data_IF_453001039319
#
_entry.id   IF_453001039319
#
_cell.length_a   1.000
_cell.length_b   1.000
_cell.length_c   1.000
_cell.angle_alpha   90.00
_cell.angle_beta   90.00
_cell.angle_gamma   90.00
#
_symmetry.space_group_name_H-M   'P 1'
#
loop_
_entity.id
_entity.type
_entity.pdbx_description
1 polymer ?
#
# COMPACT_ATOMS: atom_id res chain seq x y z
N UNK A 1 -22.16 -39.98 44.52
CA UNK A 1 -21.67 -38.97 45.66
C UNK A 1 -20.47 -38.97 45.66
N UNK A 2 -19.65 -38.59 45.01
CA UNK A 2 -17.86 -38.13 45.37
C UNK A 2 -17.38 -36.72 44.60
N UNK A 3 -17.92 -35.51 44.91
CA UNK A 3 -16.80 -34.43 44.40
C UNK A 3 -15.80 -34.21 44.43
N UNK A 4 -15.07 -34.30 42.69
CA UNK A 4 -13.99 -33.37 42.87
C UNK A 4 -13.67 -32.05 42.81
N UNK A 5 -13.33 -31.23 43.31
CA UNK A 5 -13.01 -29.75 43.18
C UNK A 5 -11.59 -29.59 43.21
N UNK A 6 -11.43 -28.85 41.94
CA UNK A 6 -10.15 -29.15 41.51
C UNK A 6 -9.72 -26.94 42.38
N UNK A 7 -9.00 -26.93 43.12
CA UNK A 7 -8.65 -25.88 43.23
C UNK A 7 -7.80 -24.79 41.81
N UNK A 8 -8.25 -23.03 41.88
CA UNK A 8 -7.36 -22.99 40.90
C UNK A 8 -5.86 -22.40 41.05
N UNK A 9 -5.02 -23.07 40.00
CA UNK A 9 -3.18 -22.76 40.28
C UNK A 9 -2.86 -21.24 39.64
N UNK A 10 -2.44 -21.16 40.97
CA UNK A 10 -1.44 -19.60 41.07
C UNK A 10 -0.46 -18.89 39.66
N UNK A 11 -0.57 -18.08 39.19
CA UNK A 11 -0.35 -17.37 37.94
C UNK A 11 1.59 -16.91 38.30
N UNK A 12 2.20 -18.08 37.67
CA UNK A 12 3.70 -17.98 37.57
C UNK A 12 4.20 -16.80 37.05
N UNK A 13 4.67 -15.49 37.62
CA UNK A 13 5.32 -14.63 36.73
C UNK A 13 6.67 -15.32 35.83
N UNK A 14 7.49 -14.36 34.88
CA UNK A 14 8.40 -15.10 34.06
C UNK A 14 9.52 -14.35 34.62
N UNK A 15 10.80 -14.48 34.63
CA UNK A 15 11.97 -14.08 34.79
C UNK A 15 12.33 -13.30 33.74
N UNK A 16 13.13 -12.12 34.16
CA UNK A 16 13.52 -11.06 33.39
C UNK A 16 15.01 -11.61 32.92
N UNK A 17 15.26 -11.35 31.55
CA UNK A 17 16.61 -11.46 31.00
C UNK A 17 17.72 -10.20 31.10
N UNK A 18 18.82 -10.60 31.09
CA UNK A 18 19.58 -9.45 31.35
C UNK A 18 19.65 -8.48 30.15
N UNK A 19 20.29 -6.97 30.46
CA UNK A 19 20.00 -6.08 29.32
C UNK A 19 21.15 -6.31 28.44
N UNK A 20 20.78 -6.03 26.86
CA UNK A 20 21.57 -5.75 25.75
C UNK A 20 21.73 -4.90 25.33
N UNK A 21 22.97 -4.02 25.43
CA UNK A 21 23.69 -3.32 24.56
C UNK A 21 22.76 -2.83 23.48
N UNK A 22 22.82 -1.66 22.89
CA UNK A 22 22.53 -1.25 21.57
C UNK A 22 23.70 -1.11 20.57
N UNK A 23 23.82 -1.65 19.57
CA UNK A 23 24.72 -1.37 18.35
C UNK A 23 24.81 -0.12 17.57
N UNK A 24 26.17 0.15 17.23
CA UNK A 24 26.54 1.05 16.30
C UNK A 24 25.72 1.36 15.36
N UNK A 25 25.04 2.17 15.08
CA UNK A 25 24.78 2.37 13.36
C UNK A 25 26.17 2.83 13.02
N UNK A 26 26.77 2.24 12.07
CA UNK A 26 27.38 2.92 10.54
C UNK A 26 26.83 3.27 9.04
N UNK A 27 26.68 4.39 8.76
CA UNK A 27 26.71 4.95 7.44
C UNK A 27 25.70 4.41 6.65
N UNK A 28 24.44 5.34 5.93
CA UNK A 28 25.03 5.88 4.01
C UNK A 28 23.79 6.97 4.19
N UNK A 29 24.37 8.18 3.80
CA UNK A 29 23.81 8.72 2.70
C UNK A 29 24.06 8.49 1.06
N UNK A 30 22.97 8.59 -0.11
CA UNK A 30 23.21 8.41 -0.98
C UNK A 30 22.03 9.45 -1.71
N UNK A 31 21.55 10.27 -2.91
CA UNK A 31 21.47 11.54 -2.84
C UNK A 31 20.30 10.98 -4.64
N UNK A 32 19.20 11.70 -4.93
CA UNK A 32 18.27 12.09 -5.82
C UNK A 32 18.65 12.40 -6.68
N UNK A 33 18.71 12.57 -8.01
CA UNK A 33 19.52 13.40 -9.42
C UNK A 33 17.78 13.88 -9.97
N UNK A 34 17.50 15.43 -10.38
CA UNK A 34 16.90 15.34 -11.57
C UNK A 34 17.49 17.15 -11.84
N UNK A 35 18.39 17.64 -12.72
CA UNK A 35 18.00 18.86 -12.89
C UNK A 35 17.94 19.00 -14.50
N UNK A 36 16.63 20.08 -14.88
CA UNK A 36 16.88 20.22 -16.23
C UNK A 36 17.50 20.98 -16.69
N UNK A 37 18.52 20.66 -18.02
CA UNK A 37 19.43 22.00 -18.46
C UNK A 37 18.68 23.26 -19.50
N UNK A 38 19.29 24.38 -19.26
CA UNK A 38 18.65 25.31 -19.96
C UNK A 38 19.36 25.87 -21.52
N UNK A 39 18.40 25.74 -22.11
CA UNK A 39 18.28 26.24 -23.58
C UNK A 39 19.68 27.26 -23.94
N UNK A 40 19.88 26.92 -24.82
CA UNK A 40 21.23 28.00 -25.30
C UNK A 40 20.64 29.05 -25.95
N UNK A 41 21.26 30.42 -25.57
CA UNK A 41 21.76 31.98 -26.55
C UNK A 41 22.70 31.75 -27.44
N UNK A 42 21.84 32.65 -28.42
CA UNK A 42 22.70 33.12 -29.84
C UNK A 42 24.16 33.54 -29.81
N UNK A 43 25.06 33.27 -30.36
CA UNK A 43 25.81 34.13 -30.31
C UNK A 43 25.95 34.64 -32.09
N UNK A 44 26.50 36.31 -31.78
CA UNK A 44 27.59 36.87 -33.33
C UNK A 44 28.27 37.99 -32.47
N UNK A 45 29.17 39.26 -33.75
CA UNK A 45 30.65 38.99 -33.16
C UNK A 45 31.23 39.95 -33.51
N UNK A 46 32.03 40.57 -33.87
CA UNK A 46 33.04 41.73 -33.14
C UNK A 46 33.18 43.33 -33.88
N UNK A 47 32.98 43.56 -33.13
CA UNK A 47 33.64 44.98 -33.43
C UNK A 47 34.41 46.13 -32.08
N UNK A 48 35.77 46.25 -32.55
CA UNK A 48 36.93 47.12 -31.86
C UNK A 48 36.96 48.22 -33.24
N UNK A 49 37.72 49.58 -33.21
CA UNK A 49 37.90 50.51 -31.81
C UNK A 49 37.26 51.69 -32.31
N UNK A 50 36.82 51.78 -31.59
CA UNK A 50 37.28 53.65 -31.15
C UNK A 50 36.62 54.36 -29.87
N UNK A 51 38.40 55.18 -29.70
CA UNK A 51 38.39 56.22 -28.48
C UNK A 51 37.82 56.95 -27.77
N UNK A 52 37.12 57.27 -26.72
CA UNK A 52 37.15 58.51 -25.84
C UNK A 52 35.83 59.78 -26.27
N UNK A 53 34.76 59.59 -25.34
CA UNK A 53 34.51 60.06 -25.29
C UNK A 53 33.68 60.30 -23.58
N UNK A 54 33.87 60.90 -22.45
CA UNK A 54 33.71 61.17 -21.11
C UNK A 54 32.59 60.20 -20.78
N UNK A 55 33.51 59.93 -19.05
CA UNK A 55 32.92 58.91 -17.99
C UNK A 55 31.98 59.75 -17.69
N UNK A 56 30.65 59.67 -18.31
CA UNK A 56 29.07 59.86 -17.15
C UNK A 56 29.25 58.65 -16.16
N UNK A 57 29.12 59.76 -14.86
CA UNK A 57 28.62 58.52 -13.40
C UNK A 57 27.77 57.66 -13.76
N UNK A 58 27.98 56.35 -13.34
CA UNK A 58 26.76 55.23 -13.46
C UNK A 58 25.39 55.67 -13.31
N UNK A 59 24.90 55.97 -14.43
CA UNK A 59 22.77 56.26 -14.00
C UNK A 59 22.50 54.63 -13.40
N UNK A 60 22.33 54.68 -11.77
CA UNK A 60 22.01 54.14 -11.24
C UNK A 60 20.54 53.43 -12.14
N UNK A 61 20.36 52.09 -12.66
CA UNK A 61 19.26 51.64 -13.56
C UNK A 61 18.74 51.10 -11.44
N UNK A 62 17.72 52.48 -11.35
CA UNK A 62 17.17 52.25 -10.07
C UNK A 62 16.44 50.39 -10.13
N UNK A 63 17.05 49.34 -9.39
CA UNK A 63 16.38 48.40 -9.87
C UNK A 63 14.57 48.75 -9.34
N UNK A 64 13.82 47.56 -10.00
CA UNK A 64 12.59 48.13 -10.26
C UNK A 64 11.72 47.80 -8.65
N UNK A 65 11.06 49.00 -8.46
CA UNK A 65 10.29 49.48 -6.94
C UNK A 65 9.78 48.08 -6.63
N UNK A 66 10.20 47.23 -5.52
CA UNK A 66 9.84 46.03 -4.64
C UNK A 66 8.24 46.28 -4.59
N UNK A 67 7.68 45.44 -5.11
CA UNK A 67 5.85 45.70 -4.78
C UNK A 67 5.48 46.02 -3.38
N UNK A 68 4.90 47.14 -3.11
CA UNK A 68 4.56 47.00 -1.94
C UNK A 68 3.83 45.86 -1.50
N UNK A 69 4.68 45.66 -0.27
CA UNK A 69 3.92 44.44 0.91
C UNK A 69 2.55 44.89 0.94
N UNK A 70 2.18 43.71 2.14
CA UNK A 70 1.22 44.65 3.29
C UNK A 70 0.70 45.63 3.16
N UNK A 71 1.82 47.07 3.79
CA UNK A 71 1.85 48.23 3.92
C UNK A 71 1.81 49.13 2.92
N UNK A 72 1.19 48.58 1.92
CA UNK A 72 1.07 49.58 0.26
C UNK A 72 -0.32 48.96 0.14
N UNK A 73 -0.99 47.95 0.68
CA UNK A 73 -2.71 48.14 0.46
C UNK A 73 -3.75 49.38 1.28
N UNK A 74 -4.11 50.05 1.28
CA UNK A 74 -5.19 50.53 1.90
C UNK A 74 -6.05 50.35 3.34
N UNK A 75 -5.62 51.24 4.18
CA UNK A 75 -6.39 50.68 5.51
C UNK A 75 -7.11 49.91 5.94
N UNK A 76 -8.56 49.96 5.00
CA UNK A 76 -9.48 48.39 5.11
C UNK A 76 -8.97 47.13 4.92
N UNK A 77 -8.16 47.10 3.58
CA UNK A 77 -6.96 45.79 3.33
C UNK A 77 -6.36 45.61 4.03
N UNK A 78 -5.21 46.55 4.91
CA UNK A 78 -4.21 45.84 5.49
C UNK A 78 -5.40 45.56 6.57
N UNK A 79 -6.26 46.15 7.35
CA UNK A 79 -7.03 45.44 8.51
C UNK A 79 -7.23 43.54 7.95
N UNK A 80 -7.85 43.82 7.06
CA UNK A 80 -8.74 42.22 6.50
C UNK A 80 -7.56 41.45 6.06
N UNK A 81 -6.17 41.70 5.85
CA UNK A 81 -4.96 40.89 5.60
C UNK A 81 -4.26 40.07 6.81
N UNK A 82 -3.96 41.36 7.97
CA UNK A 82 -3.49 41.43 8.94
C UNK A 82 -4.45 40.27 10.34
N UNK A 83 -5.93 40.33 10.19
CA UNK A 83 -6.92 39.28 10.27
C UNK A 83 -6.62 37.87 9.96
N UNK A 84 -6.35 37.72 8.52
CA UNK A 84 -6.40 36.78 7.87
C UNK A 84 -5.03 35.91 8.20
N UNK A 85 -4.07 36.94 8.75
CA UNK A 85 -2.61 36.00 9.07
C UNK A 85 -3.00 35.72 10.57
N UNK A 86 -3.01 36.42 10.96
CA UNK A 86 -3.67 35.93 12.36
C UNK A 86 -4.24 34.84 12.34
N UNK A 87 -5.73 34.54 12.01
CA UNK A 87 -6.34 33.78 12.05
C UNK A 87 -5.96 31.98 11.47
N UNK A 88 -4.44 32.43 10.14
CA UNK A 88 -4.11 31.36 9.51
C UNK A 88 -2.69 30.86 10.84
N UNK A 89 -2.39 31.45 11.30
CA UNK A 89 -0.89 31.29 12.78
C UNK A 89 -1.65 30.56 13.33
N UNK A 90 -2.97 31.01 14.16
CA UNK A 90 -3.56 30.53 14.60
C UNK A 90 -3.67 29.17 14.73
N UNK A 91 -4.36 28.82 13.38
CA UNK A 91 -4.71 27.50 13.09
C UNK A 91 -3.53 26.49 12.89
N UNK A 92 -2.57 27.03 12.63
CA UNK A 92 -1.06 26.65 12.55
C UNK A 92 -0.70 25.89 13.64
N UNK A 93 -0.87 27.22 14.87
CA UNK A 93 -0.16 26.63 16.16
C UNK A 93 -1.28 25.76 16.72
N UNK A 94 -2.45 25.59 16.33
CA UNK A 94 -3.43 24.72 16.57
C UNK A 94 -3.27 23.45 16.11
N UNK A 95 -2.78 23.12 15.06
CA UNK A 95 -2.50 21.96 14.60
C UNK A 95 -1.00 21.12 14.81
N UNK A 96 0.10 22.10 15.23
CA UNK A 96 1.14 21.70 15.69
C UNK A 96 1.20 21.12 17.19
N UNK A 97 0.22 22.02 17.88
CA UNK A 97 -0.07 21.64 19.23
C UNK A 97 -0.75 20.36 19.46
N UNK A 98 -1.55 19.64 18.42
CA UNK A 98 -2.92 18.86 18.21
C UNK A 98 -1.65 17.74 17.93
N UNK A 99 -0.65 18.05 16.72
CA UNK A 99 0.34 16.90 16.41
C UNK A 99 1.41 16.05 17.71
N UNK A 100 1.37 17.23 17.83
CA UNK A 100 2.23 16.83 19.19
C UNK A 100 1.63 16.74 20.64
N UNK A 101 0.43 16.57 20.73
CA UNK A 101 -0.60 16.13 21.53
C UNK A 101 -0.54 14.12 21.67
N UNK A 102 -0.73 14.22 19.98
CA UNK A 102 -0.85 13.29 19.55
C UNK A 102 0.55 12.01 19.44
N UNK A 103 1.67 12.84 19.72
CA UNK A 103 3.03 11.92 19.57
C UNK A 103 3.57 11.80 20.68
N UNK A 104 3.29 13.04 21.37
CA UNK A 104 3.71 13.04 22.72
C UNK A 104 3.39 12.09 23.77
N UNK A 105 4.34 11.69 24.91
CA UNK A 105 3.65 10.60 25.74
C UNK A 105 2.08 10.98 26.34
N UNK A 106 1.59 10.15 26.67
CA UNK A 106 0.18 10.45 27.21
C UNK A 106 0.07 11.38 28.76
N UNK A 107 -0.82 12.51 28.26
CA UNK A 107 -0.42 13.42 29.66
C UNK A 107 -2.02 13.20 29.94
N UNK A 108 -2.32 14.10 30.67
CA UNK A 108 -3.57 14.40 31.13
C UNK A 108 -4.65 15.04 30.05
N UNK A 109 -3.95 16.15 29.50
CA UNK A 109 -4.54 16.87 28.83
C UNK A 109 -4.99 16.36 27.17
N UNK A 110 -3.97 15.00 26.57
CA UNK A 110 -4.04 14.00 25.69
C UNK A 110 -5.35 13.40 26.12
N UNK A 111 -5.57 12.64 27.21
CA UNK A 111 -6.44 11.62 27.74
C UNK A 111 -8.00 12.42 27.64
N UNK A 112 -7.83 13.61 28.12
CA UNK A 112 -9.14 14.42 28.77
C UNK A 112 -9.98 14.46 27.04
N UNK A 113 -8.86 15.05 26.04
CA UNK A 113 -9.34 15.15 24.79
C UNK A 113 -8.98 14.28 23.56
N UNK A 114 -8.62 13.01 23.84
CA UNK A 114 -8.06 12.22 22.69
C UNK A 114 -9.15 12.21 22.03
N UNK A 115 -10.66 12.33 21.59
CA UNK A 115 -11.32 11.81 20.37
C UNK A 115 -10.94 13.39 19.92
N UNK A 116 -11.04 14.51 20.01
CA UNK A 116 -10.75 15.62 19.34
C UNK A 116 -9.25 15.84 18.71
N UNK A 117 -8.36 14.63 19.42
CA UNK A 117 -7.20 15.36 18.76
C UNK A 117 -7.21 13.86 17.57
N UNK A 118 -7.67 13.19 18.38
CA UNK A 118 -7.92 11.81 16.80
C UNK A 118 -8.80 12.20 15.74
N UNK A 119 -9.78 12.65 15.58
CA UNK A 119 -10.64 13.00 14.85
C UNK A 119 -9.98 14.50 14.14
N UNK A 120 -9.08 15.08 14.22
CA UNK A 120 -8.24 16.46 13.50
C UNK A 120 -7.01 15.52 12.80
N UNK A 121 -7.13 14.46 13.71
CA UNK A 121 -5.46 13.48 13.04
C UNK A 121 -5.76 12.62 11.96
N UNK A 122 -6.59 11.38 12.58
CA UNK A 122 -6.62 10.19 11.78
C UNK A 122 -7.09 10.60 10.14
N UNK A 123 -7.64 11.54 9.78
CA UNK A 123 -8.53 11.94 8.55
C UNK A 123 -6.80 12.23 7.34
N UNK A 124 -5.58 12.50 7.77
CA UNK A 124 -4.44 12.90 7.59
C UNK A 124 -3.69 12.18 7.41
N UNK A 125 -3.13 11.42 8.96
CA UNK A 125 -2.53 10.89 9.52
C UNK A 125 -2.88 9.53 9.64
N UNK A 126 -3.09 8.37 9.14
CA UNK A 126 -3.46 7.31 9.59
C UNK A 126 -2.43 6.42 10.49
N UNK A 127 -1.77 6.11 11.53
CA UNK A 127 -0.75 4.99 11.75
C UNK A 127 -1.23 3.75 11.71
N UNK A 128 -0.76 3.52 10.37
CA UNK A 128 -0.68 1.66 10.07
C UNK A 128 1.35 1.29 10.83
N UNK A 129 1.74 1.71 11.96
CA UNK A 129 2.67 1.37 12.31
C UNK A 129 2.77 -0.13 12.88
N UNK A 130 2.71 -1.26 12.39
CA UNK A 130 3.13 -2.43 12.44
C UNK A 130 4.97 -2.59 13.11
N UNK A 131 5.15 -1.91 14.50
CA UNK A 131 6.18 -1.92 14.20
C UNK A 131 7.57 -3.47 14.50
N UNK A 132 6.40 -4.80 14.66
CA UNK A 132 6.95 -5.95 14.21
C UNK A 132 6.22 -5.83 13.05
N UNK A 133 6.79 -6.65 12.12
CA UNK A 133 6.26 -7.42 10.52
C UNK A 133 5.20 -8.29 11.30
N UNK A 134 4.37 -8.34 10.81
CA UNK A 134 3.17 -9.41 11.38
C UNK A 134 4.27 -10.41 10.52
N UNK A 135 3.32 -11.76 11.64
CA UNK A 135 4.47 -12.97 10.85
C UNK A 135 4.40 -13.27 9.47
N UNK A 136 5.39 -13.28 8.74
CA UNK A 136 5.05 -13.34 7.39
C UNK A 136 4.71 -14.74 6.61
N UNK A 137 4.12 -14.34 5.99
CA UNK A 137 2.85 -15.64 5.39
C UNK A 137 3.83 -16.78 5.46
N UNK A 138 3.73 -17.84 6.37
CA UNK A 138 3.97 -19.26 6.11
C UNK A 138 2.78 -20.29 5.47
N UNK A 139 2.18 -19.78 4.57
CA UNK A 139 1.42 -20.60 3.87
C UNK A 139 2.04 -20.30 2.74
N UNK A 140 1.45 -21.26 1.61
CA UNK A 140 1.66 -21.35 0.09
C UNK A 140 0.06 -21.30 -0.18
N UNK A 141 0.04 -20.47 -0.55
CA UNK A 141 -1.61 -20.34 -1.81
C UNK A 141 -1.83 -20.41 -2.67
N UNK A 142 -1.86 -21.46 -3.30
CA UNK A 142 -2.71 -21.57 -4.77
C UNK A 142 -3.77 -21.34 -5.21
N UNK A 143 -4.40 -20.80 -6.37
CA UNK A 143 -4.75 -20.22 -6.53
C UNK A 143 -5.62 -20.81 -7.96
N UNK A 144 -6.46 -22.42 -8.07
CA UNK A 144 -7.04 -23.07 -8.57
C UNK A 144 -8.01 -22.67 -9.78
N UNK A 145 -8.19 -23.34 -10.72
CA UNK A 145 -9.27 -22.67 -11.87
C UNK A 145 -9.68 -24.19 -12.48
N UNK A 146 -11.27 -24.46 -11.96
CA UNK A 146 -12.03 -25.10 -13.48
C UNK A 146 -13.28 -24.91 -13.91
N UNK A 147 -13.17 -24.96 -14.94
CA UNK A 147 -14.31 -24.96 -16.04
C UNK A 147 -15.73 -26.00 -16.24
N UNK A 148 -16.79 -25.82 -16.43
CA UNK A 148 -16.91 -27.07 -17.00
C UNK A 148 -17.89 -26.31 -18.59
N UNK A 149 -17.56 -27.74 -19.57
CA UNK A 149 -17.72 -27.37 -21.04
C UNK A 149 -18.38 -27.61 -21.72
N UNK A 150 -19.27 -27.40 -22.47
CA UNK A 150 -19.95 -28.00 -23.80
C UNK A 150 -19.51 -27.95 -24.92
N UNK A 151 -18.94 -29.45 -25.65
CA UNK A 151 -18.86 -29.03 -26.82
C UNK A 151 -19.36 -28.78 -27.44
N UNK A 152 -18.51 -28.62 -28.52
CA UNK A 152 -19.13 -27.75 -29.66
C UNK A 152 -20.32 -28.81 -30.83
N UNK A 153 -19.79 -29.79 -30.68
CA UNK A 153 -20.33 -31.24 -31.13
C UNK A 153 -21.91 -31.09 -30.41
N UNK A 154 -22.42 -30.30 -29.55
CA UNK A 154 -23.17 -31.07 -28.61
C UNK A 154 -22.89 -31.55 -27.49
N UNK A 155 -23.46 -31.99 -26.75
CA UNK A 155 -23.61 -32.65 -25.57
C UNK A 155 -23.65 -32.07 -24.03
N UNK A 156 -23.97 -32.97 -22.91
CA UNK A 156 -24.10 -32.48 -21.72
C UNK A 156 -22.62 -31.57 -21.19
N UNK A 157 -22.62 -30.97 -21.10
CA UNK A 157 -21.55 -29.92 -20.08
C UNK A 157 -20.37 -30.93 -19.05
N UNK A 158 -19.44 -30.57 -19.08
CA UNK A 158 -18.40 -31.98 -18.54
C UNK A 158 -17.60 -30.97 -18.25
N UNK A 159 -17.20 -31.51 -16.12
CA UNK A 159 -15.98 -30.22 -15.93
C UNK A 159 -14.47 -30.83 -16.36
N UNK A 160 -13.45 -29.69 -16.39
CA UNK A 160 -12.22 -30.03 -16.86
C UNK A 160 -11.58 -30.34 -15.56
N UNK A 161 -10.45 -30.87 -15.71
CA UNK A 161 -9.61 -30.66 -14.56
C UNK A 161 -9.35 -29.33 -13.37
N UNK A 162 -8.36 -29.51 -12.71
CA UNK A 162 -8.41 -28.12 -11.96
C UNK A 162 -6.86 -28.03 -12.73
N UNK A 163 -6.74 -26.22 -12.91
CA UNK A 163 -5.42 -25.58 -13.40
C UNK A 163 -5.04 -24.61 -12.28
N UNK A 164 -3.69 -25.09 -11.58
CA UNK A 164 -3.29 -23.96 -11.01
C UNK A 164 -2.19 -22.87 -11.57
N UNK A 165 -3.44 -21.59 -11.80
CA UNK A 165 -2.98 -20.46 -11.93
C UNK A 165 -1.66 -19.88 -11.28
N UNK A 166 -1.59 -20.12 -9.51
CA UNK A 166 -0.98 -19.59 -9.04
C UNK A 166 0.85 -20.40 -9.83
N UNK A 167 0.87 -21.62 -9.96
CA UNK A 167 2.01 -22.22 -10.50
C UNK A 167 2.42 -21.62 -11.50
N UNK A 168 1.08 -21.17 -12.98
CA UNK A 168 1.14 -21.07 -14.29
C UNK A 168 2.11 -19.29 -13.78
N UNK A 169 1.76 -18.33 -12.67
CA UNK A 169 2.28 -17.12 -12.61
C UNK A 169 3.91 -17.42 -12.21
N UNK A 170 3.69 -18.57 -11.36
CA UNK A 170 5.00 -18.85 -10.59
C UNK A 170 6.16 -18.92 -11.63
N UNK A 171 5.99 -20.06 -13.08
CA UNK A 171 6.49 -20.68 -13.49
C UNK A 171 7.36 -19.68 -14.73
N UNK A 172 6.12 -18.04 -14.91
CA UNK A 172 6.40 -17.31 -15.82
C UNK A 172 7.50 -16.68 -15.21
N UNK A 173 7.45 -16.18 -13.90
CA UNK A 173 8.73 -15.96 -12.97
C UNK A 173 9.91 -15.99 -13.01
N UNK A 174 9.52 -17.24 -12.32
CA UNK A 174 10.63 -17.78 -12.27
C UNK A 174 11.58 -17.84 -13.63
N UNK A 175 12.84 -17.51 -12.93
CA UNK A 175 14.15 -17.49 -14.06
C UNK A 175 13.75 -16.26 -15.10
N UNK A 176 12.60 -15.30 -14.88
CA UNK A 176 12.36 -14.11 -15.17
C UNK A 176 13.37 -12.89 -15.30
N UNK A 177 14.40 -12.06 -16.26
CA UNK A 177 15.58 -10.95 -15.58
C UNK A 177 14.60 -9.89 -15.30
N UNK A 178 13.37 -9.65 -16.07
CA UNK A 178 12.58 -8.82 -15.38
C UNK A 178 11.04 -8.88 -15.25
N UNK A 179 10.47 -9.71 -14.41
CA UNK A 179 9.43 -10.47 -14.00
C UNK A 179 8.37 -9.11 -14.00
N UNK A 180 7.08 -9.23 -14.72
CA UNK A 180 5.98 -8.07 -14.34
C UNK A 180 5.45 -8.33 -13.35
N UNK A 181 5.45 -7.15 -13.03
CA UNK A 181 4.53 -6.61 -11.51
C UNK A 181 3.31 -7.30 -11.84
N UNK A 182 2.36 -7.21 -12.69
CA UNK A 182 1.02 -7.74 -13.57
C UNK A 182 1.10 -9.40 -12.86
N UNK A 183 2.41 -10.18 -13.63
CA UNK A 183 2.11 -11.47 -12.90
C UNK A 183 2.39 -12.01 -11.96
N UNK A 184 2.91 -11.00 -11.24
CA UNK A 184 3.67 -11.56 -9.72
C UNK A 184 2.36 -10.81 -8.45
N UNK A 185 1.58 -10.06 -9.12
CA UNK A 185 0.43 -9.45 -8.09
C UNK A 185 -0.76 -9.72 -8.70
N UNK A 186 -1.50 -9.62 -9.66
CA UNK A 186 -2.45 -9.66 -10.68
C UNK A 186 -3.50 -10.51 -9.68
N UNK A 187 -3.51 -11.96 -9.86
CA UNK A 187 -4.10 -13.06 -9.13
C UNK A 187 -3.76 -12.97 -7.16
N UNK A 188 -2.80 -12.42 -6.59
CA UNK A 188 -2.58 -12.39 -5.31
C UNK A 188 -3.63 -11.30 -5.07
N UNK A 189 -3.71 -10.34 -5.74
CA UNK A 189 -4.38 -8.86 -5.22
C UNK A 189 -5.59 -9.44 -5.49
N UNK A 190 -6.24 -10.00 -6.35
CA UNK A 190 -7.22 -10.35 -6.64
C UNK A 190 -8.03 -11.77 -5.76
N UNK A 191 -7.35 -12.64 -5.41
CA UNK A 191 -7.61 -13.15 -4.34
C UNK A 191 -7.77 -12.78 -2.84
N UNK A 192 -6.85 -11.97 -2.10
CA UNK A 192 -6.51 -10.81 -0.95
C UNK A 192 -7.77 -9.78 -0.85
N UNK A 193 -7.81 -9.58 -2.04
CA UNK A 193 -9.24 -8.46 -2.37
C UNK A 193 -10.77 -9.46 -2.07
N UNK A 194 -11.13 -10.60 -2.73
CA UNK A 194 -12.19 -11.66 -2.60
C UNK A 194 -12.09 -12.03 -1.05
N UNK A 195 -11.23 -12.43 -0.49
CA UNK A 195 -10.77 -13.21 0.61
C UNK A 195 -11.08 -12.54 2.19
N UNK A 196 -11.10 -10.68 1.63
CA UNK A 196 -11.49 -9.93 2.83
C UNK A 196 -12.63 -9.11 2.35
N UNK A 197 -13.39 -9.60 1.51
CA UNK A 197 -14.61 -9.02 1.29
C UNK A 197 -15.50 -10.35 1.34
N UNK A 198 -15.74 -11.23 1.08
CA UNK A 198 -16.40 -12.61 2.03
C UNK A 198 -16.76 -12.73 2.96
N UNK A 199 -17.92 -13.58 3.30
CA UNK A 199 -17.95 -14.31 4.65
C UNK A 199 -17.46 -15.79 4.47
N UNK A 200 -17.52 -16.17 5.47
CA UNK A 200 -16.81 -17.97 6.09
C UNK A 200 -17.45 -19.11 5.05
N UNK A 201 -18.74 -18.68 4.48
CA UNK A 201 -19.86 -18.68 3.32
C UNK A 201 -19.55 -18.82 1.58
N UNK A 202 -18.34 -18.11 1.79
CA UNK A 202 -18.17 -17.44 0.34
C UNK A 202 -19.22 -15.98 0.27
N UNK A 203 -19.85 -15.78 0.48
CA UNK A 203 -20.72 -15.10 0.17
C UNK A 203 -20.50 -13.39 0.30
N UNK A 204 -20.85 -12.56 -0.72
CA UNK A 204 -20.05 -11.30 -1.40
C UNK A 204 -20.49 -10.40 0.07
N UNK A 205 -19.64 -9.27 0.85
CA UNK A 205 -19.87 -8.23 1.98
C UNK A 205 -20.10 -6.87 0.84
N UNK A 206 -21.52 -6.58 0.95
CA UNK A 206 -21.47 -5.65 0.17
C UNK A 206 -21.11 -4.95 -1.59
N UNK A 207 -21.35 -3.85 -1.93
CA UNK A 207 -20.62 -3.69 -3.21
C UNK A 207 -19.03 -4.23 -3.49
N UNK A 208 -18.37 -4.03 -2.08
CA UNK A 208 -16.84 -4.43 -2.71
C UNK A 208 -16.79 -5.72 -2.69
N UNK A 209 -17.16 -7.17 -1.97
CA UNK A 209 -17.94 -7.81 -2.28
C UNK A 209 -18.03 -8.89 -3.45
N UNK A 210 -18.92 -7.79 -4.16
CA UNK A 210 -19.62 -8.21 -5.51
C UNK A 210 -18.62 -7.43 -6.91
N UNK A 211 -17.59 -6.82 -6.76
CA UNK A 211 -16.50 -6.18 -7.33
C UNK A 211 -15.72 -7.19 -7.34
N UNK A 212 -15.14 -7.72 -5.92
CA UNK A 212 -14.21 -9.11 -6.15
C UNK A 212 -14.54 -9.85 -6.67
N UNK A 213 -15.77 -10.88 -6.64
CA UNK A 213 -15.95 -11.71 -7.96
C UNK A 213 -16.09 -11.42 -9.01
N UNK A 214 -16.67 -10.01 -9.37
CA UNK A 214 -16.41 -10.04 -10.78
C UNK A 214 -15.14 -10.08 -11.51
N UNK A 215 -13.81 -9.43 -10.47
CA UNK A 215 -12.82 -8.50 -11.35
C UNK A 215 -12.14 -10.52 -10.74
N UNK A 216 -11.85 -11.12 -9.80
CA UNK A 216 -11.36 -12.47 -10.45
C UNK A 216 -12.05 -13.38 -11.00
N UNK A 217 -13.05 -13.33 -11.57
CA UNK A 217 -13.76 -14.04 -12.35
C UNK A 217 -13.48 -13.96 -13.70
N UNK A 218 -13.25 -12.42 -14.36
CA UNK A 218 -12.49 -12.13 -15.45
C UNK A 218 -11.27 -12.65 -15.44
N UNK A 219 -10.40 -12.27 -14.61
CA UNK A 219 -8.81 -12.85 -14.67
C UNK A 219 -9.08 -14.36 -14.93
N UNK A 220 -9.78 -15.48 -13.97
CA UNK A 220 -9.72 -16.93 -14.75
C UNK A 220 -10.28 -16.80 -15.77
N UNK A 221 -11.41 -16.08 -16.33
CA UNK A 221 -12.10 -16.64 -17.82
C UNK A 221 -10.77 -16.30 -18.77
N UNK A 222 -10.15 -14.76 -18.39
CA UNK A 222 -9.08 -14.35 -19.17
C UNK A 222 -7.63 -15.72 -19.33
N UNK A 223 -7.52 -16.18 -18.38
CA UNK A 223 -6.14 -17.17 -17.88
C UNK A 223 -6.76 -18.89 -18.88
N UNK A 224 -7.68 -19.09 -18.67
CA UNK A 224 -8.53 -20.14 -19.13
C UNK A 224 -8.89 -19.70 -20.80
N UNK A 225 -8.73 -18.95 -21.57
CA UNK A 225 -9.19 -18.55 -22.64
C UNK A 225 -8.03 -18.24 -23.53
N UNK A 226 -6.69 -17.53 -22.87
CA UNK A 226 -5.45 -17.01 -23.37
C UNK A 226 -4.81 -18.63 -24.47
N UNK A 227 -4.66 -19.39 -23.47
CA UNK A 227 -3.80 -20.87 -24.02
C UNK A 227 -4.48 -21.60 -25.05
N UNK A 228 -5.71 -21.28 -25.31
CA UNK A 228 -6.59 -22.25 -26.04
C UNK A 228 -6.79 -23.81 -25.07
N UNK A 229 -6.18 -24.21 -24.27
CA UNK A 229 -6.49 -24.80 -23.67
C UNK A 229 -7.88 -26.10 -23.38
N UNK A 230 -8.64 -25.11 -23.34
CA UNK A 230 -10.09 -25.39 -23.04
C UNK A 230 -10.92 -25.29 -24.79
N UNK A 231 -11.30 -26.40 -24.63
CA UNK A 231 -12.19 -26.45 -25.92
C UNK A 231 -13.26 -26.80 -25.80
N UNK A 232 -14.25 -25.65 -26.42
CA UNK A 232 -15.31 -25.60 -26.27
C UNK A 232 -16.02 -24.10 -25.41
N UNK A 233 -17.78 -24.28 -25.51
CA UNK A 233 -17.96 -23.47 -24.73
C UNK A 233 -18.07 -23.41 -23.41
N UNK A 234 -17.62 -22.51 -22.57
CA UNK A 234 -17.20 -22.67 -20.87
C UNK A 234 -18.78 -22.17 -20.47
N UNK A 235 -19.39 -22.68 -19.67
CA UNK A 235 -20.97 -22.61 -19.01
C UNK A 235 -20.62 -21.94 -17.91
N UNK A 236 -19.50 -22.75 -17.10
CA UNK A 236 -19.60 -21.86 -15.70
C UNK A 236 -18.34 -22.11 -15.33
N UNK A 237 -17.80 -21.50 -14.48
CA UNK A 237 -16.45 -21.45 -13.81
C UNK A 237 -16.15 -22.07 -12.16
N UNK A 238 -15.34 -22.70 -11.81
CA UNK A 238 -15.24 -22.97 -10.11
C UNK A 238 -13.66 -22.55 -10.01
N UNK A 239 -13.65 -21.79 -8.82
CA UNK A 239 -12.05 -21.71 -7.98
C UNK A 239 -12.10 -22.18 -7.07
N UNK A 240 -10.84 -22.39 -6.45
CA UNK A 240 -10.47 -22.70 -5.03
C UNK A 240 -9.13 -22.43 -4.72
N UNK A 241 -9.04 -22.50 -3.46
CA UNK A 241 -7.78 -22.09 -2.98
C UNK A 241 -7.05 -23.21 -2.87
N UNK A 242 -5.59 -23.65 -2.75
CA UNK A 242 -5.16 -25.16 -2.16
C UNK A 242 -3.60 -24.26 -1.15
N UNK A 243 -4.22 -24.16 0.47
CA UNK A 243 -3.43 -23.69 0.97
C UNK A 243 -2.82 -24.39 2.00
N UNK A 244 -0.97 -24.45 2.17
CA UNK A 244 -0.42 -25.67 2.66
C UNK A 244 0.44 -24.76 3.43
N UNK A 245 0.99 -25.06 4.79
CA UNK A 245 1.81 -24.08 5.57
C UNK A 245 3.38 -24.85 4.88
N UNK A 246 3.79 -23.44 5.00
CA UNK A 246 5.77 -23.31 4.97
C UNK A 246 6.41 -24.96 5.73
N UNK A 247 6.63 -25.84 5.27
CA UNK A 247 7.09 -26.98 5.84
C UNK A 247 8.41 -25.98 6.91
N UNK A 248 8.97 -26.68 7.94
CA UNK A 248 9.83 -26.08 9.02
C UNK A 248 11.12 -26.75 8.67
N UNK A 249 12.08 -26.02 8.57
CA UNK A 249 13.31 -25.81 7.60
C UNK A 249 14.44 -26.92 8.49
N UNK A 250 14.84 -27.60 7.87
CA UNK A 250 15.69 -28.79 8.41
C UNK A 250 16.46 -28.69 10.12
N UNK A 251 16.67 -27.98 10.15
CA UNK A 251 17.04 -27.04 11.40
C UNK A 251 16.55 -27.06 12.51
N UNK A 252 15.24 -26.96 12.27
CA UNK A 252 13.94 -26.82 13.32
C UNK A 252 13.61 -27.94 14.19
N UNK A 253 13.20 -28.13 14.74
CA UNK A 253 12.33 -29.40 16.07
C UNK A 253 11.12 -29.07 16.05
N UNK A 254 10.65 -28.03 14.96
CA UNK A 254 9.09 -27.71 14.85
C UNK A 254 8.45 -27.89 13.78
N UNK A 255 7.30 -28.62 14.66
CA UNK A 255 6.20 -29.40 13.89
C UNK A 255 4.88 -28.61 13.34
N UNK A 256 5.49 -28.31 11.96
CA UNK A 256 4.05 -27.61 11.11
C UNK A 256 3.49 -28.70 10.44
N UNK A 257 1.91 -28.73 10.42
CA UNK A 257 1.07 -29.57 9.54
C UNK A 257 1.38 -28.43 7.92
N UNK A 258 1.61 -30.04 7.28
CA UNK A 258 1.96 -29.27 5.92
C UNK A 258 1.11 -30.13 4.85
N UNK A 259 -0.14 -30.29 5.09
CA UNK A 259 -1.29 -30.74 4.71
C UNK A 259 -1.89 -29.77 4.05
N UNK A 260 -2.93 -30.52 2.77
CA UNK A 260 -3.34 -29.17 2.17
C UNK A 260 -4.60 -29.46 2.27
N UNK A 261 -5.33 -27.69 2.65
CA UNK A 261 -6.57 -27.41 2.75
C UNK A 261 -7.22 -26.66 2.02
N UNK A 262 -8.53 -27.20 1.53
CA UNK A 262 -9.05 -26.97 0.18
C UNK A 262 -9.98 -25.38 0.67
N UNK A 263 -10.29 -24.36 0.45
CA UNK A 263 -11.16 -23.54 0.24
C UNK A 263 -11.77 -23.68 -1.68
N UNK A 264 -12.77 -24.33 -1.60
CA UNK A 264 -13.71 -23.75 -2.74
C UNK A 264 -15.03 -22.77 -2.74
N UNK A 265 -14.61 -22.40 -3.67
CA UNK A 265 -15.71 -21.35 -4.27
C UNK A 265 -16.88 -21.83 -4.72
N UNK A 266 -18.21 -21.37 -4.88
CA UNK A 266 -19.71 -21.74 -5.15
C UNK A 266 -19.29 -21.70 -6.97
N UNK A 267 -19.72 -22.29 -7.88
CA UNK A 267 -19.68 -22.58 -9.03
C UNK A 267 -20.20 -21.10 -9.50
N UNK A 268 -19.81 -20.60 -10.34
CA UNK A 268 -20.57 -18.97 -11.28
C UNK A 268 -20.73 -19.60 -12.59
N UNK A 269 -21.97 -19.31 -13.07
CA UNK A 269 -22.29 -19.57 -14.14
C UNK A 269 -22.16 -17.79 -15.26
N UNK A 270 -21.47 -18.04 -16.50
CA UNK A 270 -21.03 -16.98 -16.81
C UNK A 270 -22.32 -16.21 -17.98
#
# INVERSE_FOLDING_TARGET
MESNEREPAEAAAAPAGPPIDPPVVAAAAAPVPSARPPADLPVEPPVEPSAEAAVEPPVDRAAPPRAPGIAGLSAPYRVVTALALAAVGLAACGHLALVFLHVAPSNTVSKQHAQTVDDWIYPEFEQNWKLFAPNPLQQNIAVEVRAEVRSTLGGEPVPVGWRDLSAEDGAAIRHSLLPSHTRQNELRRAWDFFTGSHDEDNKPIGERGELSEQYLRRIALNRLTEDGSVRGEIIRIQLRSATRSVAAPPWSDEKTDTQTYYRELPWWTL
#
